data_IF_265877242839
#
_entry.id   IF_265877242839
#
_cell.length_a   1.000
_cell.length_b   1.000
_cell.length_c   1.000
_cell.angle_alpha   90.00
_cell.angle_beta   90.00
_cell.angle_gamma   90.00
#
_symmetry.space_group_name_H-M   'P 1'
#
loop_
_entity.id
_entity.type
_entity.pdbx_description
1 polymer ?
#
# COMPACT_ATOMS: atom_id res chain seq x y z
N UNK A 1 26.39 -11.29 -48.48
CA UNK A 1 25.46 -11.16 -48.09
C UNK A 1 26.08 -11.85 -46.86
N UNK A 2 26.94 -11.28 -45.53
CA UNK A 2 27.02 -11.36 -44.50
C UNK A 2 25.81 -11.23 -43.60
N UNK A 3 25.16 -12.08 -42.54
CA UNK A 3 24.22 -11.88 -41.51
C UNK A 3 24.90 -11.19 -40.04
N UNK A 4 24.43 -9.82 -39.89
CA UNK A 4 25.03 -9.74 -38.13
C UNK A 4 24.30 -9.90 -37.54
N UNK A 5 24.96 -10.98 -36.25
CA UNK A 5 24.41 -11.41 -35.42
C UNK A 5 23.95 -10.01 -34.51
N UNK A 6 22.48 -10.30 -34.06
CA UNK A 6 22.19 -8.96 -33.17
C UNK A 6 22.15 -9.56 -31.87
N UNK A 7 22.28 -8.01 -31.00
CA UNK A 7 22.91 -8.10 -29.63
C UNK A 7 21.60 -7.93 -29.13
N UNK A 8 21.23 -9.31 -28.42
CA UNK A 8 20.71 -9.11 -27.53
C UNK A 8 21.23 -8.53 -26.01
N UNK A 9 20.32 -6.74 -26.25
CA UNK A 9 20.65 -6.52 -24.97
C UNK A 9 20.25 -6.82 -23.62
N UNK A 10 20.47 -7.00 -22.68
CA UNK A 10 20.33 -7.82 -21.58
C UNK A 10 19.76 -6.43 -20.75
N UNK A 11 18.27 -6.32 -21.09
CA UNK A 11 17.78 -5.10 -19.94
C UNK A 11 17.51 -5.67 -18.62
N UNK A 12 18.74 -5.94 -17.91
CA UNK A 12 18.50 -6.21 -16.46
C UNK A 12 17.50 -5.27 -16.09
N UNK A 13 16.21 -5.41 -15.65
CA UNK A 13 15.01 -4.92 -15.05
C UNK A 13 15.96 -4.68 -13.46
N UNK A 14 16.48 -3.37 -13.31
CA UNK A 14 16.54 -3.18 -11.97
C UNK A 14 14.95 -3.18 -11.49
N UNK A 15 14.33 -4.06 -10.46
CA UNK A 15 13.55 -4.08 -9.92
C UNK A 15 13.59 -2.98 -8.81
N UNK A 16 12.48 -1.89 -9.24
CA UNK A 16 13.16 -1.04 -8.08
C UNK A 16 11.58 -1.56 -6.97
N UNK A 17 12.59 -1.67 -5.96
CA UNK A 17 12.09 -2.39 -4.80
C UNK A 17 11.13 -1.02 -4.10
N UNK A 18 9.94 -1.42 -4.34
CA UNK A 18 8.81 -0.36 -4.00
C UNK A 18 8.27 -0.82 -2.65
N UNK A 19 9.14 -0.10 -1.73
CA UNK A 19 8.94 -0.34 -0.15
C UNK A 19 7.32 -0.05 -0.12
N UNK A 20 6.69 -0.34 0.39
CA UNK A 20 5.41 0.06 1.23
C UNK A 20 5.31 0.87 2.21
N UNK A 21 4.76 2.19 2.62
CA UNK A 21 4.28 2.86 2.74
C UNK A 21 4.01 2.50 4.55
N UNK A 22 4.71 2.82 5.53
CA UNK A 22 4.73 2.22 6.79
C UNK A 22 3.22 2.82 7.55
N UNK A 23 2.81 1.72 7.86
CA UNK A 23 1.55 1.63 8.92
C UNK A 23 1.95 3.13 10.05
N UNK A 24 0.42 3.47 10.20
CA UNK A 24 0.38 4.44 11.26
C UNK A 24 0.42 3.76 13.13
N UNK A 25 -0.08 2.53 13.19
CA UNK A 25 0.31 1.98 14.49
C UNK A 25 1.95 1.67 14.55
N UNK A 26 2.50 1.11 13.46
CA UNK A 26 4.18 0.99 13.52
C UNK A 26 4.86 1.97 13.74
N UNK A 27 4.26 3.22 13.25
CA UNK A 27 5.11 4.80 13.58
C UNK A 27 4.91 5.23 14.97
N UNK A 28 3.82 4.91 15.65
CA UNK A 28 3.62 5.66 16.62
C UNK A 28 4.30 4.21 17.66
N UNK A 29 4.29 3.25 17.43
CA UNK A 29 5.16 1.99 18.21
C UNK A 29 6.39 2.85 18.30
N UNK A 30 7.23 2.78 17.25
CA UNK A 30 8.54 3.56 17.08
C UNK A 30 8.93 4.43 17.74
N UNK A 31 7.63 5.76 17.52
CA UNK A 31 7.86 6.92 18.22
C UNK A 31 7.83 6.85 19.94
N UNK A 32 6.98 6.12 20.20
CA UNK A 32 6.80 5.79 21.53
C UNK A 32 8.42 4.83 22.50
N UNK A 33 9.09 4.07 21.25
CA UNK A 33 10.05 3.31 22.08
C UNK A 33 11.21 4.32 21.70
N UNK A 34 11.46 4.91 21.16
CA UNK A 34 12.37 6.53 21.06
C UNK A 34 12.00 7.12 22.20
N UNK A 35 10.85 7.55 22.71
CA UNK A 35 10.29 8.86 23.44
C UNK A 35 10.60 8.10 25.15
N UNK A 36 10.71 6.90 24.97
CA UNK A 36 10.71 6.08 26.36
C UNK A 36 12.25 5.88 26.58
N UNK A 37 12.82 5.49 25.49
CA UNK A 37 14.47 5.10 26.08
C UNK A 37 15.28 6.82 25.96
N UNK A 38 14.67 7.77 25.22
CA UNK A 38 14.95 8.98 25.79
C UNK A 38 14.94 9.77 26.92
N UNK A 39 13.38 9.42 27.48
CA UNK A 39 13.06 10.22 28.77
C UNK A 39 13.73 8.78 30.09
N UNK A 40 14.48 7.64 29.92
CA UNK A 40 14.93 7.22 30.54
C UNK A 40 16.29 7.34 30.80
N UNK A 41 16.61 7.97 29.61
CA UNK A 41 18.18 8.12 29.70
C UNK A 41 18.57 9.60 31.07
N UNK A 42 17.22 10.45 30.41
CA UNK A 42 17.15 11.80 30.78
C UNK A 42 17.02 11.79 32.41
N UNK A 43 15.91 10.52 33.09
CA UNK A 43 16.20 10.65 34.46
C UNK A 43 16.92 9.55 34.81
N UNK A 44 17.67 8.90 34.19
CA UNK A 44 19.26 8.18 34.23
C UNK A 44 19.96 9.98 34.86
N UNK A 45 20.18 10.05 33.98
CA UNK A 45 21.31 11.74 33.90
C UNK A 45 20.83 12.32 35.44
N UNK A 46 19.62 13.12 35.07
CA UNK A 46 19.38 13.60 36.74
C UNK A 46 19.19 13.10 38.11
N UNK A 47 19.35 11.87 38.58
CA UNK A 47 19.08 11.06 38.97
C UNK A 47 20.90 10.78 39.91
N UNK A 48 21.56 10.49 38.55
CA UNK A 48 23.11 10.55 38.69
C UNK A 48 23.80 11.77 39.15
N UNK A 49 23.06 12.61 38.87
CA UNK A 49 23.88 13.81 38.57
C UNK A 49 23.28 14.55 40.22
N UNK A 50 22.16 14.14 40.73
CA UNK A 50 21.44 14.63 42.14
C UNK A 50 22.34 14.25 42.72
N UNK A 51 22.23 12.42 42.80
CA UNK A 51 23.17 11.92 43.44
C UNK A 51 24.47 11.20 43.96
N UNK A 52 25.02 12.27 42.53
CA UNK A 52 27.15 11.91 42.64
C UNK A 52 27.94 13.29 41.82
N UNK A 53 27.28 14.06 41.97
CA UNK A 53 27.51 15.48 41.01
C UNK A 53 27.32 16.37 41.94
N UNK A 54 25.82 17.01 42.44
CA UNK A 54 26.06 18.04 43.01
C UNK A 54 24.25 17.87 43.16
N UNK A 55 24.13 18.55 44.76
CA UNK A 55 22.61 18.74 45.40
C UNK A 55 22.05 20.20 44.67
N UNK A 56 22.99 20.36 44.13
CA UNK A 56 22.19 22.11 43.32
C UNK A 56 21.21 21.83 41.77
N UNK A 57 19.78 22.64 42.38
CA UNK A 57 18.97 22.48 41.29
C UNK A 57 19.79 22.69 40.03
N UNK A 58 20.17 23.71 40.31
CA UNK A 58 20.59 24.35 38.42
C UNK A 58 21.41 23.66 38.17
N UNK A 59 22.22 22.76 38.74
CA UNK A 59 23.25 21.65 38.12
C UNK A 59 22.68 20.79 37.79
N UNK A 60 21.80 19.89 38.60
CA UNK A 60 21.07 19.03 37.75
C UNK A 60 19.84 19.17 36.37
N UNK A 61 19.38 20.43 36.47
CA UNK A 61 18.28 20.86 34.54
C UNK A 61 19.28 21.08 34.22
N UNK A 62 20.84 21.74 34.30
CA UNK A 62 21.82 21.88 33.34
C UNK A 62 22.38 20.58 32.84
N UNK A 63 22.83 19.86 34.10
CA UNK A 63 23.10 18.30 32.65
C UNK A 63 21.93 17.63 32.00
N UNK A 64 20.75 17.58 32.91
CA UNK A 64 19.41 17.33 31.93
C UNK A 64 19.21 17.79 30.61
N UNK A 65 19.19 19.63 30.57
CA UNK A 65 19.35 20.05 29.50
C UNK A 65 20.03 19.47 28.32
N UNK A 66 21.33 19.99 29.02
CA UNK A 66 22.81 19.28 28.15
C UNK A 66 22.65 17.62 27.32
N UNK A 67 22.16 17.21 28.05
CA UNK A 67 21.62 15.71 27.68
C UNK A 67 20.61 15.76 26.68
N UNK A 68 19.70 16.35 27.05
CA UNK A 68 17.94 16.63 26.13
C UNK A 68 18.95 16.70 24.51
N UNK A 69 20.12 17.96 24.48
CA UNK A 69 20.22 18.12 23.10
C UNK A 69 21.46 17.37 22.89
N UNK A 70 22.24 16.61 23.22
CA UNK A 70 23.20 15.58 22.79
C UNK A 70 22.49 14.65 22.27
N UNK A 71 21.28 13.74 23.13
CA UNK A 71 20.58 12.73 23.05
C UNK A 71 19.49 13.17 21.17
N UNK A 72 18.82 14.58 21.34
CA UNK A 72 18.35 14.91 20.32
C UNK A 72 19.37 15.17 18.76
N UNK A 73 20.63 15.56 19.09
CA UNK A 73 21.48 15.59 17.70
C UNK A 73 21.53 14.19 17.56
N UNK A 74 22.24 13.36 18.43
CA UNK A 74 22.74 11.88 17.75
C UNK A 74 21.66 11.22 17.12
N UNK A 75 20.47 11.73 17.40
CA UNK A 75 19.63 10.79 16.63
C UNK A 75 19.09 11.50 15.59
N UNK A 76 18.60 12.91 15.65
CA UNK A 76 19.10 13.51 14.06
C UNK A 76 20.04 13.53 13.14
N UNK A 77 21.23 12.94 13.89
CA UNK A 77 22.95 12.56 13.07
C UNK A 77 21.99 11.28 12.86
N UNK A 78 21.96 10.10 13.30
CA UNK A 78 21.90 8.94 13.39
C UNK A 78 20.48 8.80 11.98
N UNK A 79 19.45 9.20 12.46
CA UNK A 79 18.47 9.29 11.28
C UNK A 79 19.11 9.58 9.86
N UNK A 80 19.55 10.91 10.01
CA UNK A 80 19.80 11.69 8.57
C UNK A 80 21.10 10.51 7.90
N UNK A 81 21.97 9.90 8.91
CA UNK A 81 23.30 9.21 7.89
C UNK A 81 22.65 7.67 7.45
N UNK A 82 21.54 7.37 8.50
CA UNK A 82 21.07 5.79 8.49
C UNK A 82 19.64 5.60 7.76
N UNK A 83 18.63 7.01 8.08
CA UNK A 83 17.72 6.73 7.94
C UNK A 83 16.67 5.88 9.37
N UNK A 84 17.43 5.49 10.01
CA UNK A 84 16.78 4.34 11.27
C UNK A 84 17.15 5.52 12.89
N UNK A 85 16.53 5.52 13.79
CA UNK A 85 16.45 5.54 14.83
C UNK A 85 16.28 4.11 15.73
N UNK A 86 16.24 4.23 17.12
CA UNK A 86 16.55 2.61 17.46
C UNK A 86 14.96 2.16 17.69
N UNK A 87 13.89 2.77 17.98
CA UNK A 87 12.67 2.26 17.39
C UNK A 87 12.10 1.76 16.30
N UNK A 88 12.67 2.63 15.17
CA UNK A 88 12.13 2.55 13.96
C UNK A 88 13.34 1.30 13.59
N UNK A 89 14.44 1.00 14.07
CA UNK A 89 14.98 -0.25 13.99
C UNK A 89 14.34 -1.65 14.22
N UNK A 90 13.45 -1.19 15.44
CA UNK A 90 12.80 -2.46 16.36
C UNK A 90 11.47 -2.79 15.16
N UNK A 91 11.07 -1.88 14.24
CA UNK A 91 9.63 -1.83 13.90
C UNK A 91 9.84 -2.52 12.17
N UNK A 92 11.34 -2.10 11.85
CA UNK A 92 11.41 -2.60 10.94
C UNK A 92 11.33 -1.29 9.62
N UNK A 93 11.25 -0.07 10.31
CA UNK A 93 11.08 1.10 9.55
C UNK A 93 12.40 2.09 9.16
N UNK A 94 12.49 2.79 7.99
CA UNK A 94 13.48 3.33 7.79
C UNK A 94 13.17 4.82 6.91
N UNK A 95 13.78 5.92 7.14
CA UNK A 95 12.81 7.53 6.45
C UNK A 95 14.04 6.87 5.55
N UNK A 96 13.16 7.96 4.32
CA UNK A 96 14.24 8.08 3.12
C UNK A 96 13.45 9.31 2.58
N UNK A 97 14.78 9.84 1.50
CA UNK A 97 14.05 10.99 1.02
C UNK A 97 13.24 10.79 -0.30
N UNK A 98 12.16 11.33 -0.59
CA UNK A 98 10.57 10.94 -1.26
C UNK A 98 11.45 11.17 -2.97
N UNK A 99 11.31 10.16 -3.81
CA UNK A 99 11.92 10.04 -5.22
C UNK A 99 13.05 9.39 -5.13
N UNK A 100 13.99 9.48 -4.56
CA UNK A 100 15.26 8.70 -4.67
C UNK A 100 15.58 7.60 -3.97
N UNK A 101 14.76 7.56 -2.68
CA UNK A 101 14.97 6.14 -1.92
C UNK A 101 16.25 6.28 -0.46
N UNK A 102 17.34 7.18 -0.92
CA UNK A 102 18.72 7.43 -0.05
C UNK A 102 18.43 7.77 1.22
N UNK A 103 19.16 7.71 2.23
CA UNK A 103 19.23 8.60 3.61
C UNK A 103 19.00 9.95 3.37
N UNK A 104 18.27 10.36 4.21
CA UNK A 104 17.85 11.97 4.24
C UNK A 104 19.12 13.14 4.35
N UNK A 105 20.50 12.31 4.49
CA UNK A 105 21.32 13.47 4.88
C UNK A 105 21.11 14.02 6.50
N UNK A 106 22.00 14.58 6.88
CA UNK A 106 21.95 15.14 8.54
C UNK A 106 21.53 16.84 8.46
N UNK A 107 21.25 17.69 7.72
CA UNK A 107 20.66 18.59 7.76
C UNK A 107 19.38 18.89 7.60
N UNK A 108 18.66 18.20 6.85
CA UNK A 108 16.80 17.82 6.87
C UNK A 108 16.44 16.89 7.83
N UNK A 109 17.36 16.10 8.22
CA UNK A 109 17.38 15.38 9.52
C UNK A 109 17.03 16.36 10.75
N UNK A 110 17.83 17.37 11.02
CA UNK A 110 17.92 18.26 11.64
C UNK A 110 16.71 18.88 12.22
N UNK A 111 16.83 19.49 11.10
CA UNK A 111 15.33 20.14 10.53
C UNK A 111 14.11 19.90 10.98
N UNK A 112 13.71 18.32 10.64
CA UNK A 112 12.97 17.71 10.75
C UNK A 112 12.46 17.39 12.35
N UNK A 113 13.77 17.24 13.29
CA UNK A 113 13.79 16.99 14.45
C UNK A 113 13.56 17.84 15.69
N UNK A 114 13.98 19.31 14.67
CA UNK A 114 13.89 20.57 15.61
C UNK A 114 12.11 20.81 15.37
N UNK A 115 12.03 20.77 14.03
CA UNK A 115 10.38 21.37 14.30
C UNK A 115 9.40 19.83 15.36
N UNK A 116 9.85 18.74 14.94
CA UNK A 116 9.25 18.31 16.43
C UNK A 116 9.56 18.63 17.56
N UNK A 117 10.88 19.01 17.42
CA UNK A 117 11.04 19.27 19.14
C UNK A 117 10.18 20.61 19.47
N UNK A 118 10.61 21.92 18.62
CA UNK A 118 9.40 22.64 18.62
C UNK A 118 8.05 22.39 19.19
N UNK A 119 7.16 21.90 18.16
CA UNK A 119 6.49 20.89 18.42
C UNK A 119 5.64 20.84 19.61
N UNK A 120 6.82 20.21 20.48
CA UNK A 120 6.84 18.97 21.11
C UNK A 120 6.86 19.57 22.92
N UNK A 121 7.99 20.41 22.53
CA UNK A 121 8.14 21.18 24.02
C UNK A 121 7.38 21.81 24.93
N UNK A 122 7.01 23.23 24.24
CA UNK A 122 5.97 23.99 24.74
C UNK A 122 4.87 23.26 24.97
N UNK A 123 4.01 22.32 24.46
CA UNK A 123 3.13 22.16 24.34
C UNK A 123 3.05 20.73 24.99
N UNK A 124 3.68 20.01 25.45
CA UNK A 124 3.72 18.87 26.40
C UNK A 124 3.10 17.66 25.64
N UNK A 125 3.62 17.66 23.82
CA UNK A 125 3.45 16.84 22.99
C UNK A 125 2.13 16.81 22.46
N UNK A 126 1.19 18.11 22.80
CA UNK A 126 0.28 17.97 21.74
C UNK A 126 0.60 18.82 20.67
N UNK A 127 1.51 19.27 20.08
CA UNK A 127 1.51 19.92 19.11
C UNK A 127 2.67 18.72 18.26
N UNK A 128 2.82 17.84 18.75
CA UNK A 128 3.72 16.56 18.40
C UNK A 128 2.52 15.72 17.54
N UNK A 129 1.05 15.68 18.66
CA UNK A 129 0.02 14.99 17.62
C UNK A 129 -0.68 15.48 17.30
N UNK A 130 -0.87 16.60 16.93
CA UNK A 130 -1.18 17.66 15.72
C UNK A 130 -0.53 17.74 14.61
N UNK A 131 1.17 17.64 14.64
CA UNK A 131 1.70 17.31 13.41
C UNK A 131 1.32 15.66 12.92
N UNK A 132 1.54 14.88 13.68
CA UNK A 132 0.94 13.25 13.54
C UNK A 132 -0.15 13.63 12.73
N UNK A 133 -1.58 14.03 13.24
CA UNK A 133 -2.96 14.53 12.90
C UNK A 133 -2.70 14.94 10.92
N UNK A 134 -1.66 15.50 10.72
CA UNK A 134 -1.34 16.23 9.22
C UNK A 134 -0.62 15.42 8.70
N UNK A 135 -0.44 14.12 8.82
CA UNK A 135 0.04 12.39 8.47
C UNK A 135 -0.86 11.73 7.72
N UNK A 136 -2.02 12.20 8.98
CA UNK A 136 -3.50 11.01 8.47
C UNK A 136 -4.25 11.94 7.60
N UNK A 137 -4.44 12.84 7.52
CA UNK A 137 -4.90 13.59 6.59
C UNK A 137 -4.41 13.78 5.28
N UNK A 138 -3.19 13.63 4.86
CA UNK A 138 -2.68 13.35 3.82
C UNK A 138 -3.48 12.56 2.73
N UNK A 139 -3.99 13.53 1.29
CA UNK A 139 -4.47 13.07 0.52
C UNK A 139 -3.67 11.89 -0.52
N UNK A 140 -2.59 11.88 -0.22
CA UNK A 140 -1.81 10.98 -1.01
C UNK A 140 -1.37 9.80 -0.81
N UNK A 141 -1.42 9.39 0.49
CA UNK A 141 -1.92 7.98 1.13
C UNK A 141 -0.20 7.53 0.89
N UNK A 142 0.32 8.66 0.97
CA UNK A 142 1.85 8.69 1.37
C UNK A 142 2.34 8.85 2.95
N UNK A 143 0.97 8.83 3.58
CA UNK A 143 0.99 9.42 5.40
C UNK A 143 2.21 10.07 5.56
N UNK A 144 2.07 11.50 5.02
CA UNK A 144 3.47 12.31 5.20
C UNK A 144 2.86 13.59 5.90
N UNK A 145 3.63 13.69 7.40
CA UNK A 145 3.57 14.74 7.59
C UNK A 145 3.39 15.74 7.50
N UNK A 146 3.42 16.90 8.26
CA UNK A 146 4.01 18.45 7.75
C UNK A 146 5.55 18.87 7.62
N UNK A 147 6.45 17.95 8.47
CA UNK A 147 7.53 18.13 8.92
C UNK A 147 8.10 17.08 7.84
N UNK A 148 7.71 15.88 7.40
CA UNK A 148 7.95 14.98 6.36
C UNK A 148 7.87 15.76 5.12
N UNK A 149 6.71 16.59 4.74
CA UNK A 149 6.75 17.29 3.74
C UNK A 149 7.85 18.85 3.31
N UNK A 150 8.33 19.47 4.79
CA UNK A 150 9.03 20.57 4.62
C UNK A 150 10.71 19.82 4.39
N UNK A 151 10.95 18.33 4.87
CA UNK A 151 12.03 17.90 4.54
C UNK A 151 12.36 16.25 3.36
N UNK A 152 10.99 16.79 2.49
CA UNK A 152 10.92 15.67 1.63
C UNK A 152 11.24 14.18 1.88
N UNK A 153 10.58 14.08 3.02
CA UNK A 153 10.84 12.63 3.34
C UNK A 153 9.58 11.75 3.54
N UNK A 154 10.17 10.28 3.33
CA UNK A 154 8.35 9.34 3.63
C UNK A 154 9.46 8.19 4.21
N UNK A 155 8.55 7.80 4.97
CA UNK A 155 8.58 6.62 6.18
C UNK A 155 8.12 5.05 5.41
N UNK A 156 9.12 4.21 5.27
CA UNK A 156 9.07 2.89 4.56
C UNK A 156 9.42 2.27 5.54
N UNK A 157 8.19 0.86 5.13
CA UNK A 157 8.53 -0.53 5.90
C UNK A 157 9.37 -1.76 5.00
N UNK A 158 10.87 -1.63 5.63
CA UNK A 158 12.14 -2.19 4.78
C UNK A 158 11.76 -3.81 5.10
N UNK A 159 10.81 -4.41 5.75
CA UNK A 159 10.97 -6.04 6.26
C UNK A 159 10.38 -6.72 4.77
N UNK A 160 11.28 -7.77 4.71
CA UNK A 160 11.07 -8.39 3.63
C UNK A 160 9.32 -8.81 3.33
N UNK A 161 8.69 -8.37 2.51
CA UNK A 161 7.53 -8.78 2.14
C UNK A 161 7.60 -10.47 2.55
N UNK A 162 6.88 -11.05 3.29
CA UNK A 162 6.77 -12.69 3.31
C UNK A 162 5.69 -12.62 1.76
N UNK A 163 6.09 -13.34 1.05
CA UNK A 163 5.88 -13.93 -0.42
C UNK A 163 5.16 -15.14 -0.05
N UNK A 164 3.90 -14.64 0.62
CA UNK A 164 3.01 -15.84 0.85
C UNK A 164 2.75 -16.04 -0.84
N UNK A 165 3.58 -17.40 -1.11
CA UNK A 165 3.43 -18.26 -2.33
C UNK A 165 1.86 -18.30 -1.87
N UNK A 166 1.09 -17.67 -2.30
CA UNK A 166 0.03 -18.55 -2.94
C UNK A 166 0.40 -19.47 -3.85
N UNK A 167 0.11 -21.05 -2.87
CA UNK A 167 0.41 -21.61 -3.81
C UNK A 167 -0.78 -21.55 -4.95
N UNK A 168 0.05 -21.95 -6.11
CA UNK A 168 -0.92 -21.53 -7.15
C UNK A 168 -2.33 -22.84 -7.31
N UNK A 169 -3.20 -22.26 -6.98
CA UNK A 169 -3.57 -23.96 -7.19
C UNK A 169 -3.84 -23.69 -8.79
N UNK A 170 -3.13 -25.02 -9.29
CA UNK A 170 -3.29 -25.71 -10.48
C UNK A 170 -4.69 -26.38 -10.41
N UNK A 171 -5.49 -25.37 -9.98
CA UNK A 171 -6.73 -26.20 -10.67
C UNK A 171 -6.95 -26.06 -12.48
N UNK A 172 -7.36 -26.84 -12.98
CA UNK A 172 -7.40 -26.98 -13.78
C UNK A 172 -8.21 -25.39 -14.90
N UNK A 173 -7.22 -24.44 -15.10
CA UNK A 173 -7.62 -23.08 -15.81
C UNK A 173 -8.60 -23.70 -17.31
N UNK A 174 -9.61 -23.55 -16.82
CA UNK A 174 -10.52 -24.20 -17.95
C UNK A 174 -10.41 -22.67 -19.09
N UNK A 175 -9.80 -22.85 -19.90
CA UNK A 175 -9.85 -21.76 -21.15
C UNK A 175 -10.97 -22.37 -21.90
N UNK A 176 -11.67 -20.56 -21.61
CA UNK A 176 -12.69 -20.25 -22.03
C UNK A 176 -12.64 -19.55 -23.32
N UNK A 177 -12.79 -20.48 -24.34
CA UNK A 177 -12.54 -20.21 -26.04
C UNK A 177 -13.28 -19.39 -26.10
N UNK A 178 -13.02 -17.73 -26.27
CA UNK A 178 -13.86 -16.88 -26.18
C UNK A 178 -14.95 -16.73 -27.80
N UNK A 179 -13.94 -17.19 -28.74
CA UNK A 179 -14.44 -17.48 -30.19
C UNK A 179 -16.05 -18.02 -30.17
N UNK A 180 -16.33 -18.71 -29.58
CA UNK A 180 -17.92 -19.66 -29.41
C UNK A 180 -19.01 -19.10 -28.64
N UNK A 181 -18.45 -17.26 -28.18
CA UNK A 181 -19.67 -16.30 -27.79
C UNK A 181 -20.40 -16.34 -29.43
N UNK A 182 -21.37 -17.11 -29.82
CA UNK A 182 -22.65 -16.86 -31.10
C UNK A 182 -23.26 -15.62 -30.36
N UNK A 183 -22.66 -14.72 -31.19
CA UNK A 183 -24.05 -13.39 -31.18
C UNK A 183 -25.50 -13.70 -31.11
N UNK A 184 -25.90 -13.32 -29.79
CA UNK A 184 -27.71 -13.25 -30.08
C UNK A 184 -28.11 -11.85 -30.60
N UNK A 185 -28.51 -11.91 -31.39
CA UNK A 185 -28.73 -10.80 -32.32
C UNK A 185 -29.55 -9.76 -31.37
N UNK A 186 -29.27 -8.84 -30.92
CA UNK A 186 -29.85 -8.00 -30.26
C UNK A 186 -31.74 -7.37 -30.74
N UNK A 187 -32.75 -7.69 -29.92
CA UNK A 187 -34.03 -7.15 -30.56
C UNK A 187 -33.84 -5.87 -31.15
N UNK A 188 -34.71 -5.69 -31.99
CA UNK A 188 -34.94 -4.35 -32.68
C UNK A 188 -34.87 -3.18 -32.44
N UNK A 189 -34.23 -1.96 -32.09
CA UNK A 189 -34.33 -0.45 -31.39
C UNK A 189 -35.72 -0.35 -31.91
N UNK A 190 -36.83 -0.22 -31.73
CA UNK A 190 -37.95 0.47 -31.71
C UNK A 190 -37.75 2.45 -31.85
N UNK A 191 -37.30 2.95 -33.06
CA UNK A 191 -37.40 4.10 -33.34
C UNK A 191 -38.58 4.95 -32.74
N UNK A 192 -38.34 5.40 -31.75
CA UNK A 192 -39.30 6.20 -30.84
C UNK A 192 -39.22 7.25 -31.94
N UNK A 193 -40.02 7.61 -32.42
CA UNK A 193 -40.68 8.96 -33.21
C UNK A 193 -40.44 9.69 -32.07
N UNK A 194 -39.77 11.25 -32.05
CA UNK A 194 -39.62 12.05 -31.88
C UNK A 194 -41.02 12.51 -31.61
N UNK A 195 -42.18 13.17 -31.19
CA UNK A 195 -43.15 14.16 -31.21
C UNK A 195 -42.61 15.68 -31.25
N UNK A 196 -43.42 15.83 -32.67
CA UNK A 196 -43.64 16.96 -32.86
C UNK A 196 -44.48 18.11 -31.91
N UNK A 197 -43.62 19.02 -31.70
CA UNK A 197 -43.84 20.38 -31.08
C UNK A 197 -45.55 20.71 -31.59
N UNK A 198 -46.51 20.46 -31.29
CA UNK A 198 -47.58 21.38 -31.22
C UNK A 198 -47.38 22.90 -31.22
N UNK A 199 -47.33 23.58 -32.05
CA UNK A 199 -47.47 25.00 -31.94
C UNK A 199 -48.68 25.22 -31.48
N UNK A 200 -49.24 25.87 -30.19
CA UNK A 200 -50.35 26.40 -29.72
C UNK A 200 -50.22 26.88 -27.91
N UNK A 201 -50.71 27.41 -27.60
CA UNK A 201 -50.97 28.52 -26.13
C UNK A 201 -49.36 28.62 -25.80
N UNK A 202 -49.00 29.74 -25.97
CA UNK A 202 -48.40 31.16 -24.84
C UNK A 202 -49.20 32.26 -25.28
N UNK A 203 -50.49 32.66 -24.37
CA UNK A 203 -51.53 33.96 -24.67
C UNK A 203 -50.04 34.60 -23.81
N UNK A 204 -50.03 35.71 -24.11
CA UNK A 204 -49.35 37.31 -23.70
C UNK A 204 -49.69 37.12 -22.01
N UNK A 205 -48.19 37.16 -21.40
CA UNK A 205 -48.35 38.51 -20.33
C UNK A 205 -47.03 38.97 -20.59
N UNK A 206 -47.29 40.29 -19.97
CA UNK A 206 -46.08 40.98 -19.93
C UNK A 206 -45.25 41.19 -18.75
N UNK A 207 -44.13 40.88 -19.00
CA UNK A 207 -42.79 40.97 -17.71
C UNK A 207 -42.04 42.32 -17.71
N UNK A 208 -41.69 43.02 -16.74
CA UNK A 208 -40.71 44.02 -16.78
C UNK A 208 -39.78 44.45 -17.50
N UNK A 209 -39.49 45.45 -17.30
CA UNK A 209 -37.77 45.61 -18.02
C UNK A 209 -36.43 45.24 -17.64
N UNK A 210 -35.84 44.62 -18.45
CA UNK A 210 -34.35 43.46 -18.24
C UNK A 210 -33.46 44.43 -17.66
N UNK A 211 -33.03 43.99 -16.14
CA UNK A 211 -31.95 44.72 -15.97
C UNK A 211 -30.90 44.28 -16.47
N UNK A 212 -30.27 44.68 -17.25
CA UNK A 212 -28.88 44.11 -17.61
C UNK A 212 -27.61 43.21 -16.61
N UNK A 213 -27.05 42.72 -17.86
CA UNK A 213 -25.98 41.85 -17.28
C UNK A 213 -24.59 42.66 -16.91
N UNK A 214 -24.26 42.59 -16.27
CA UNK A 214 -22.50 43.03 -15.70
C UNK A 214 -22.04 42.62 -16.71
N UNK A 215 -20.84 44.03 -17.01
CA UNK A 215 -19.80 43.96 -17.80
C UNK A 215 -18.69 43.12 -17.56
N UNK A 216 -17.80 42.40 -18.20
CA UNK A 216 -16.47 41.71 -17.96
C UNK A 216 -15.53 42.54 -17.49
N UNK A 217 -14.96 42.19 -16.93
CA UNK A 217 -13.27 42.57 -16.51
C UNK A 217 -12.08 43.31 -17.31
N UNK A 218 -11.78 44.15 -17.47
CA UNK A 218 -10.60 44.94 -18.50
C UNK A 218 -9.32 43.51 -18.29
N UNK A 219 -8.61 43.87 -19.39
CA UNK A 219 -7.63 42.82 -19.41
C UNK A 219 -6.68 43.47 -18.53
N UNK A 220 -6.04 42.63 -17.86
CA UNK A 220 -4.72 43.02 -16.91
C UNK A 220 -3.20 42.89 -17.77
N UNK A 221 -2.78 44.10 -16.97
CA UNK A 221 -1.38 44.31 -18.07
C UNK A 221 -0.33 43.24 -17.89
N UNK A 222 0.13 42.80 -19.37
CA UNK A 222 1.19 41.78 -19.64
C UNK A 222 2.64 42.52 -18.61
N UNK A 223 3.19 41.67 -17.86
CA UNK A 223 4.40 41.73 -17.09
C UNK A 223 5.32 41.22 -18.37
N UNK A 224 6.51 41.97 -18.27
CA UNK A 224 7.44 41.48 -18.94
C UNK A 224 8.04 40.30 -19.03
N UNK A 225 8.26 39.34 -19.61
CA UNK A 225 9.06 38.24 -19.16
C UNK A 225 10.42 38.17 -18.14
N UNK A 226 10.32 37.76 -17.31
CA UNK A 226 11.09 37.17 -16.31
C UNK A 226 12.41 36.59 -16.97
N UNK A 227 13.91 36.80 -16.91
CA UNK A 227 14.93 36.01 -17.30
C UNK A 227 14.79 34.64 -16.39
N UNK A 228 15.29 33.69 -17.70
CA UNK A 228 15.42 32.11 -17.17
C UNK A 228 16.65 32.00 -16.36
N UNK A 229 16.67 31.26 -15.32
CA UNK A 229 17.84 30.90 -14.94
C UNK A 229 18.38 30.17 -15.88
N UNK A 230 19.72 30.61 -16.66
CA UNK A 230 20.95 29.70 -17.15
C UNK A 230 21.15 28.47 -16.36
N UNK A 231 20.50 27.30 -16.87
CA UNK A 231 21.01 25.97 -16.25
C UNK A 231 23.22 25.52 -16.67
N UNK A 232 23.13 25.09 -15.53
CA UNK A 232 25.04 24.90 -15.73
C UNK A 232 24.74 23.94 -16.51
N UNK A 233 25.39 23.89 -17.75
CA UNK A 233 26.00 22.60 -18.50
C UNK A 233 26.54 22.12 -17.14
N UNK A 234 26.79 20.29 -17.51
CA UNK A 234 27.89 19.26 -16.34
C UNK A 234 28.66 19.59 -17.14
N UNK A 235 30.04 20.34 -16.14
CA UNK A 235 31.34 19.76 -16.67
C UNK A 235 31.50 18.74 -16.26
N UNK A 236 32.93 18.24 -17.39
CA UNK A 236 33.21 16.47 -17.33
C UNK A 236 33.39 16.11 -15.47
N UNK A 237 33.09 15.20 -15.64
CA UNK A 237 32.84 14.38 -14.19
C UNK A 237 34.65 13.58 -14.23
N UNK A 238 35.33 13.83 -12.69
CA UNK A 238 36.49 13.29 -12.65
C UNK A 238 36.65 12.34 -12.69
N UNK A 239 37.30 11.80 -12.89
CA UNK A 239 37.41 10.11 -13.75
C UNK A 239 38.03 9.16 -12.58
N UNK A 240 37.23 9.19 -11.21
CA UNK A 240 37.71 8.23 -10.23
C UNK A 240 38.31 7.02 -10.94
N UNK A 241 39.48 6.12 -10.90
CA UNK A 241 40.13 4.77 -11.46
C UNK A 241 39.40 3.99 -11.05
N UNK A 242 39.20 3.05 -12.10
CA UNK A 242 38.87 1.68 -11.57
C UNK A 242 39.00 0.52 -10.54
N UNK A 243 38.56 0.11 -9.82
CA UNK A 243 39.00 -0.57 -9.08
C UNK A 243 39.60 -2.10 -9.73
N UNK A 244 40.45 -2.26 -9.12
CA UNK A 244 41.40 -4.01 -9.66
C UNK A 244 40.38 -4.79 -9.73
N UNK A 245 40.13 -5.03 -10.72
CA UNK A 245 39.35 -6.38 -11.17
C UNK A 245 40.08 -7.54 -10.30
N UNK A 246 39.13 -7.94 -9.01
CA UNK A 246 40.21 -9.50 -8.80
C UNK A 246 39.16 -10.95 -9.62
N UNK A 247 40.15 -11.45 -10.01
CA UNK A 247 39.45 -12.50 -10.65
C UNK A 247 38.79 -13.34 -10.37
N UNK A 248 37.76 -14.11 -10.41
CA UNK A 248 36.97 -15.05 -10.13
C UNK A 248 37.68 -16.29 -9.89
N UNK A 249 37.81 -16.97 -9.36
CA UNK A 249 37.78 -18.64 -9.78
C UNK A 249 37.21 -19.04 -10.58
N UNK A 250 37.34 -19.60 -11.79
CA UNK A 250 36.81 -20.72 -12.75
C UNK A 250 35.88 -22.04 -12.03
N UNK A 251 34.84 -22.56 -11.97
CA UNK A 251 34.47 -23.97 -11.90
C UNK A 251 34.84 -24.40 -12.67
N UNK A 252 36.30 -25.57 -12.04
CA UNK A 252 36.65 -27.04 -12.55
C UNK A 252 35.94 -28.10 -12.95
N UNK A 253 35.86 -28.13 -14.40
CA UNK A 253 34.83 -29.54 -14.86
C UNK A 253 35.54 -30.60 -14.51
N UNK A 254 35.03 -31.57 -14.29
CA UNK A 254 35.49 -33.08 -13.91
C UNK A 254 35.66 -33.29 -14.84
N UNK A 255 37.15 -34.24 -15.68
CA UNK A 255 37.35 -34.86 -16.50
C UNK A 255 36.09 -36.55 -16.68
N UNK A 256 35.99 -37.11 -18.05
CA UNK A 256 35.25 -37.96 -17.75
C UNK A 256 36.23 -39.48 -17.48
N UNK A 257 35.92 -39.99 -15.92
CA UNK A 257 36.59 -41.34 -15.34
C UNK A 257 35.84 -42.22 -16.82
N UNK A 258 36.73 -43.17 -17.00
CA UNK A 258 36.93 -43.84 -17.85
C UNK A 258 36.56 -45.16 -17.03
N UNK A 259 35.34 -46.02 -17.58
CA UNK A 259 34.96 -47.38 -17.13
C UNK A 259 35.36 -48.47 -17.93
N UNK A 260 35.84 -49.57 -17.56
CA UNK A 260 36.68 -50.67 -18.16
C UNK A 260 34.77 -51.42 -18.79
N UNK A 261 35.03 -51.99 -19.66
CA UNK A 261 33.78 -52.80 -20.65
C UNK A 261 34.59 -54.35 -19.97
N UNK A 262 33.05 -55.06 -19.36
CA UNK A 262 33.39 -56.61 -19.33
C UNK A 262 32.31 -56.98 -20.24
N UNK A 263 32.63 -58.57 -20.73
CA UNK A 263 31.82 -58.81 -21.46
C UNK A 263 30.71 -60.18 -20.70
N UNK A 264 29.88 -60.30 -21.97
CA UNK A 264 28.38 -61.06 -21.42
C UNK A 264 28.63 -62.62 -21.10
N UNK A 265 27.24 -62.76 -20.69
CA UNK A 265 25.58 -62.46 -20.74
C UNK A 265 25.12 -63.47 -19.98
N UNK A 266 23.42 -63.59 -18.92
CA UNK A 266 22.51 -64.42 -18.85
C UNK A 266 21.87 -63.67 -19.08
N UNK A 267 20.41 -63.79 -19.65
CA UNK A 267 19.30 -63.59 -19.73
C UNK A 267 18.29 -63.45 -18.41
N UNK A 268 17.56 -61.94 -18.24
CA UNK A 268 15.86 -62.28 -17.74
C UNK A 268 15.33 -61.50 -19.01
N UNK A 269 14.34 -61.82 -19.20
CA UNK A 269 13.06 -60.60 -19.90
C UNK A 269 12.41 -59.88 -19.55
N UNK A 270 12.46 -58.75 -19.45
CA UNK A 270 11.67 -58.01 -18.73
C UNK A 270 10.42 -58.29 -18.79
N UNK A 271 9.26 -58.69 -17.65
CA UNK A 271 7.96 -58.96 -17.58
C UNK A 271 6.80 -57.20 -17.94
N UNK A 272 6.63 -56.22 -18.66
CA UNK A 272 5.71 -55.49 -18.84
C UNK A 272 4.92 -55.12 -17.61
N UNK A 273 5.13 -53.65 -16.90
CA UNK A 273 3.98 -53.46 -15.32
C UNK A 273 2.92 -53.35 -16.26
N UNK A 274 1.95 -54.28 -16.27
CA UNK A 274 0.51 -53.83 -16.61
C UNK A 274 0.07 -52.97 -15.78
N UNK A 275 -0.42 -51.33 -17.09
CA UNK A 275 -0.87 -50.57 -16.31
C UNK A 275 -2.41 -50.82 -16.27
N UNK A 276 -2.33 -50.27 -14.83
CA UNK A 276 -3.77 -50.16 -13.84
C UNK A 276 -5.22 -49.51 -14.80
N UNK A 277 -5.86 -50.68 -14.84
CA UNK A 277 -7.60 -50.71 -15.96
C UNK A 277 -7.88 -48.99 -15.31
N UNK A 278 -8.29 -48.39 -16.08
CA UNK A 278 -8.72 -47.12 -15.70
C UNK A 278 -10.54 -47.55 -15.32
N UNK A 279 -10.37 -47.49 -14.49
CA UNK A 279 -11.72 -47.59 -13.66
C UNK A 279 -12.73 -46.15 -14.32
N UNK A 280 -13.65 -46.44 -14.73
CA UNK A 280 -14.53 -45.03 -15.03
C UNK A 280 -15.07 -44.36 -14.03
N UNK A 281 -14.50 -43.62 -13.58
CA UNK A 281 -14.69 -41.94 -12.68
C UNK A 281 -16.33 -41.95 -12.62
N UNK A 282 -17.39 -42.65 -11.56
CA UNK A 282 -18.44 -42.36 -11.53
C UNK A 282 -18.47 -40.92 -11.14
N UNK A 283 -19.17 -40.21 -11.81
CA UNK A 283 -19.42 -38.74 -11.91
C UNK A 283 -20.22 -38.33 -10.41
N UNK A 284 -18.89 -37.47 -10.02
CA UNK A 284 -19.37 -36.70 -8.82
C UNK A 284 -20.11 -35.90 -8.93
N UNK A 285 -21.70 -36.04 -8.25
CA UNK A 285 -22.62 -34.93 -8.66
C UNK A 285 -21.64 -33.30 -8.67
N UNK A 286 -22.12 -32.41 -9.53
CA UNK A 286 -21.56 -30.98 -9.09
C UNK A 286 -21.88 -30.93 -7.74
N UNK A 287 -20.27 -30.09 -7.12
CA UNK A 287 -20.57 -29.89 -5.73
C UNK A 287 -21.85 -28.26 -5.95
N UNK A 288 -22.90 -28.37 -4.40
CA UNK A 288 -23.72 -27.40 -4.59
C UNK A 288 -22.58 -26.12 -4.41
N UNK A 289 -23.16 -25.21 -5.34
CA UNK A 289 -22.13 -23.61 -5.17
C UNK A 289 -22.23 -23.12 -3.37
N UNK A 290 -20.45 -23.51 -2.99
CA UNK A 290 -20.08 -22.74 -1.45
C UNK A 290 -21.27 -21.46 -1.07
N UNK A 291 -21.71 -21.73 -0.13
CA UNK A 291 -22.75 -20.76 0.32
C UNK A 291 -21.61 -19.56 1.23
N UNK A 292 -21.61 -18.43 0.92
CA UNK A 292 -20.75 -17.93 1.90
C UNK A 292 -22.21 -16.89 3.24
N UNK A 293 -21.34 -17.06 3.99
CA UNK A 293 -21.65 -15.97 5.64
C UNK A 293 -21.35 -15.07 5.84
N UNK A 294 -21.33 -13.60 5.41
CA UNK A 294 -21.05 -12.56 6.81
C UNK A 294 -21.68 -12.62 7.76
N UNK A 295 -21.22 -12.25 8.76
CA UNK A 295 -21.35 -11.88 10.21
C UNK A 295 -20.48 -10.77 10.21
N UNK A 296 -21.36 -9.98 11.08
CA UNK A 296 -20.48 -8.68 11.70
C UNK A 296 -20.67 -8.53 13.16
N UNK A 297 -19.59 -7.62 13.56
CA UNK A 297 -19.16 -7.52 15.08
C UNK A 297 -20.43 -7.20 16.08
N UNK A 298 -21.79 -6.57 15.29
CA UNK A 298 -23.11 -6.12 15.87
C UNK A 298 -24.06 -7.51 15.83
N UNK A 299 -23.86 -8.73 15.17
CA UNK A 299 -24.00 -10.13 15.24
C UNK A 299 -25.09 -10.03 14.43
N UNK A 300 -25.14 -9.14 13.32
CA UNK A 300 -26.12 -9.47 12.20
C UNK A 300 -24.75 -10.58 11.10
N UNK A 301 -26.20 -10.87 10.23
CA UNK A 301 -25.27 -12.05 9.91
C UNK A 301 -26.10 -11.87 8.34
N UNK A 302 -25.15 -12.24 6.93
CA UNK A 302 -26.30 -12.45 5.65
C UNK A 302 -25.24 -13.16 4.59
N UNK A 303 -26.09 -14.04 4.11
CA UNK A 303 -25.50 -14.76 2.75
C UNK A 303 -25.17 -13.74 1.96
N UNK A 304 -24.36 -14.23 1.07
CA UNK A 304 -23.72 -13.38 -0.06
C UNK A 304 -23.77 -13.85 -1.44
N UNK A 305 -25.32 -12.92 -1.52
CA UNK A 305 -26.09 -13.49 -2.87
C UNK A 305 -25.13 -13.17 -4.13
N UNK A 306 -24.51 -11.59 -3.69
CA UNK A 306 -24.01 -10.94 -4.89
C UNK A 306 -22.89 -9.58 -4.24
N UNK A 307 -23.06 -8.82 -5.16
CA UNK A 307 -21.81 -7.85 -4.84
C UNK A 307 -23.17 -6.88 -3.49
N UNK A 308 -21.82 -6.77 -1.99
CA UNK A 308 -22.49 -6.07 -1.22
C UNK A 308 -21.77 -4.96 -1.07
N UNK A 309 -22.25 -3.86 -0.32
CA UNK A 309 -21.81 -2.69 0.28
C UNK A 309 -21.84 -1.98 1.24
N UNK A 310 -20.60 -1.74 2.11
CA UNK A 310 -20.71 -1.71 3.92
C UNK A 310 -20.12 -0.45 3.72
N UNK A 311 -20.49 0.57 4.41
CA UNK A 311 -20.38 1.49 5.34
C UNK A 311 -21.07 2.09 5.98
N UNK A 312 -20.57 3.37 6.43
CA UNK A 312 -21.92 4.52 7.36
C UNK A 312 -23.17 4.83 6.70
N UNK A 313 -23.16 5.09 5.54
CA UNK A 313 -24.07 5.40 4.26
C UNK A 313 -23.79 4.79 2.96
N UNK A 314 -24.13 3.75 2.74
CA UNK A 314 -23.40 3.15 1.52
C UNK A 314 -24.58 3.47 0.53
N UNK A 315 -23.55 3.32 -0.70
CA UNK A 315 -24.64 4.21 -1.88
C UNK A 315 -24.26 3.78 -2.82
N UNK A 316 -24.77 2.86 -4.08
CA UNK A 316 -24.68 2.41 -5.40
C UNK A 316 -23.58 3.24 -6.14
N UNK A 317 -22.83 3.24 -7.31
CA UNK A 317 -22.46 4.02 -8.22
C UNK A 317 -24.26 3.69 -9.34
N UNK A 318 -24.35 5.04 -10.35
CA UNK A 318 -25.09 4.93 -11.11
C UNK A 318 -24.28 3.80 -12.03
N UNK A 319 -25.02 2.54 -12.40
CA UNK A 319 -24.87 1.31 -13.21
C UNK A 319 -24.49 0.58 -12.77
N UNK A 320 -24.26 0.44 -11.34
CA UNK A 320 -23.86 -0.74 -9.92
C UNK A 320 -24.68 -1.48 -9.72
N UNK A 321 -25.32 -2.77 -9.79
CA UNK A 321 -26.08 -3.56 -9.78
C UNK A 321 -25.15 -4.06 -8.31
N UNK A 322 -25.92 -3.71 -7.12
CA UNK A 322 -26.14 -4.01 -5.89
C UNK A 322 -26.74 -4.61 -4.89
N UNK A 323 -26.59 -6.02 -4.67
CA UNK A 323 -27.14 -6.87 -4.10
C UNK A 323 -28.02 -6.54 -2.63
N UNK A 324 -26.80 -6.15 -2.10
CA UNK A 324 -27.07 -5.15 -0.44
C UNK A 324 -26.36 -4.04 0.13
N UNK A 325 -26.93 -3.43 0.25
CA UNK A 325 -26.47 -2.22 1.04
C UNK A 325 -26.08 -2.51 2.95
N UNK A 326 -25.52 -2.49 3.13
CA UNK A 326 -25.01 -2.53 4.69
C UNK A 326 -24.65 -1.63 5.69
N UNK A 327 -25.32 -0.85 5.67
CA UNK A 327 -25.11 0.54 6.89
C UNK A 327 -24.53 -0.25 8.01
N UNK A 328 -23.66 0.61 8.15
CA UNK A 328 -22.72 0.09 9.69
C UNK A 328 -22.27 1.50 10.47
N UNK A 329 -23.22 1.64 12.20
CA UNK A 329 -23.11 2.54 12.74
C UNK A 329 -21.67 2.51 13.31
N UNK A 330 -20.57 3.78 12.76
CA UNK A 330 -19.89 3.89 13.36
C UNK A 330 -19.85 4.74 14.63
N UNK A 331 -19.28 5.01 15.89
CA UNK A 331 -18.93 5.13 16.76
C UNK A 331 -18.08 6.69 16.49
N UNK A 332 -17.35 6.38 16.20
CA UNK A 332 -15.77 7.48 16.14
C UNK A 332 -15.57 8.31 14.92
N UNK A 333 -17.06 7.97 13.65
CA UNK A 333 -17.39 8.00 12.41
C UNK A 333 -15.61 7.58 11.13
N UNK A 334 -14.99 6.62 11.69
CA UNK A 334 -13.87 6.09 11.04
C UNK A 334 -14.38 5.25 10.25
N UNK A 335 -15.69 4.61 10.49
CA UNK A 335 -16.23 4.31 8.73
C UNK A 335 -16.58 5.13 7.66
N UNK A 336 -16.02 5.17 6.75
CA UNK A 336 -16.59 5.95 5.16
C UNK A 336 -17.90 5.16 4.90
N UNK A 337 -18.45 6.24 4.31
CA UNK A 337 -20.43 6.30 3.23
C UNK A 337 -20.07 4.56 3.05
N UNK A 338 -19.77 4.51 2.10
CA UNK A 338 -19.01 3.35 1.27
C UNK A 338 -17.68 2.90 1.54
N UNK A 339 -17.72 2.39 2.17
CA UNK A 339 -16.44 1.75 2.42
C UNK A 339 -15.34 0.75 2.03
N UNK A 340 -16.12 -0.67 1.71
CA UNK A 340 -15.92 -1.26 1.25
C UNK A 340 -16.67 -2.32 0.48
N UNK A 341 -16.57 -3.03 -0.52
CA UNK A 341 -17.34 -4.31 -1.06
C UNK A 341 -16.98 -5.15 -0.99
N UNK A 342 -18.06 -6.38 -0.92
CA UNK A 342 -18.00 -8.07 -1.02
C UNK A 342 -18.59 -8.71 -1.83
N UNK A 343 -18.43 -10.00 -2.47
CA UNK A 343 -18.66 -10.50 -3.04
C UNK A 343 -18.34 -10.94 -4.43
N UNK A 344 -19.27 -12.25 -5.16
CA UNK A 344 -18.26 -12.85 -6.16
C UNK A 344 -17.49 -12.45 -7.28
N UNK A 345 -16.67 -12.30 -7.46
CA UNK A 345 -15.76 -12.12 -8.06
C UNK A 345 -15.94 -13.32 -9.54
N UNK A 346 -15.63 -12.68 -11.21
CA UNK A 346 -16.09 -12.93 -12.10
C UNK A 346 -15.72 -14.88 -11.91
N UNK A 347 -14.75 -15.34 -11.32
CA UNK A 347 -14.33 -16.53 -11.41
C UNK A 347 -15.25 -17.78 -10.15
N UNK A 348 -15.98 -16.52 -9.28
CA UNK A 348 -16.85 -17.71 -8.06
C UNK A 348 -16.31 -17.28 -7.07
N UNK A 349 -14.59 -16.64 -6.72
CA UNK A 349 -14.39 -16.44 -5.78
C UNK A 349 -14.90 -15.06 -5.01
N UNK A 350 -14.78 -15.26 -3.45
CA UNK A 350 -15.52 -14.32 -3.05
C UNK A 350 -14.50 -13.29 -2.92
N UNK A 351 -14.37 -12.26 -3.15
CA UNK A 351 -13.35 -10.92 -2.48
C UNK A 351 -14.08 -10.01 -1.81
N UNK A 352 -13.11 -8.97 -1.30
CA UNK A 352 -13.14 -8.07 -0.61
C UNK A 352 -12.49 -6.60 -1.08
N UNK A 353 -13.06 -5.57 -1.56
CA UNK A 353 -12.15 -4.55 -2.23
C UNK A 353 -12.64 -3.02 -1.61
N UNK A 354 -11.42 -2.23 -0.73
CA UNK A 354 -11.58 -1.24 -0.65
C UNK A 354 -12.13 -0.38 -1.36
N UNK A 355 -12.86 0.29 -1.13
CA UNK A 355 -13.82 1.13 -2.13
C UNK A 355 -12.98 2.86 -2.22
N UNK A 356 -11.70 3.23 -1.39
CA UNK A 356 -10.85 4.33 -0.86
C UNK A 356 -11.64 5.10 0.09
N UNK A 357 -11.66 4.46 1.07
CA UNK A 357 -11.99 4.54 2.59
C UNK A 357 -10.69 5.68 2.80
N UNK A 358 -10.98 6.09 3.90
CA UNK A 358 -10.01 7.24 4.61
C UNK A 358 -9.47 6.33 5.58
N UNK A 359 -10.03 5.54 6.40
CA UNK A 359 -8.79 4.78 7.26
C UNK A 359 -8.28 3.59 6.71
N UNK A 360 -9.24 3.07 5.14
CA UNK A 360 -8.49 1.83 5.29
C UNK A 360 -9.38 0.60 5.43
N UNK A 361 -8.92 -0.80 4.43
CA UNK A 361 -9.67 -2.15 5.40
C UNK A 361 -8.46 -2.81 5.54
N UNK A 362 -8.40 -3.56 6.61
CA UNK A 362 -7.43 -4.61 6.54
C UNK A 362 -8.01 -5.90 6.71
N UNK A 363 -7.41 -6.74 5.92
CA UNK A 363 -7.59 -8.25 6.10
C UNK A 363 -6.74 -9.04 7.00
N UNK A 364 -7.40 -10.20 8.06
CA UNK A 364 -6.67 -10.53 9.07
C UNK A 364 -6.93 -12.03 8.80
N UNK A 365 -6.00 -12.64 8.35
CA UNK A 365 -5.99 -13.65 7.78
C UNK A 365 -4.79 -15.26 9.34
N UNK A 366 -5.64 -15.89 10.00
CA UNK A 366 -5.13 -16.86 10.71
C UNK A 366 -3.99 -16.04 11.78
N UNK A 367 -4.24 -14.83 12.04
CA UNK A 367 -3.59 -13.81 13.04
C UNK A 367 -2.84 -12.77 12.65
N UNK A 368 -2.50 -13.39 11.05
CA UNK A 368 -2.09 -12.18 10.10
C UNK A 368 -2.74 -11.16 9.27
N UNK A 369 -2.60 -10.01 9.76
CA UNK A 369 -2.73 -8.54 9.25
C UNK A 369 -2.20 -7.91 8.07
N UNK A 370 -3.12 -8.48 6.71
CA UNK A 370 -2.66 -7.44 5.61
C UNK A 370 -3.61 -6.24 5.30
N UNK A 371 -3.00 -4.81 5.08
CA UNK A 371 -3.39 -3.64 4.84
C UNK A 371 -3.72 -3.97 3.37
N UNK A 372 -5.50 -3.93 2.62
CA UNK A 372 -6.07 -4.08 0.99
C UNK A 372 -5.60 -2.43 0.42
N UNK A 373 -5.46 -2.35 -0.86
CA UNK A 373 -4.92 -1.13 -1.67
C UNK A 373 -6.18 -1.01 -2.32
N UNK A 374 -6.90 0.22 -1.94
CA UNK A 374 -8.21 0.73 -2.48
C UNK A 374 -7.98 0.50 -3.60
N UNK A 375 -9.41 0.11 -4.32
CA UNK A 375 -9.28 -0.69 -5.73
C UNK A 375 -8.93 -1.82 -6.21
N UNK A 376 -8.12 -2.49 -5.12
CA UNK A 376 -7.73 -3.91 -5.84
C UNK A 376 -8.34 -4.84 -4.86
N UNK A 377 -9.38 -6.00 -5.53
CA UNK A 377 -10.34 -6.93 -4.91
C UNK A 377 -9.17 -8.16 -4.25
N UNK A 378 -8.98 -8.48 -2.69
CA UNK A 378 -8.54 -9.74 -2.09
C UNK A 378 -9.12 -10.71 -2.25
N UNK A 379 -9.03 -12.15 -2.25
CA UNK A 379 -9.58 -13.08 -2.34
C UNK A 379 -10.15 -13.51 -0.84
N UNK A 380 -11.02 -13.65 -0.37
CA UNK A 380 -11.37 -14.26 0.52
C UNK A 380 -11.66 -15.84 1.10
N UNK A 381 -11.10 -16.70 2.08
CA UNK A 381 -10.98 -17.95 2.37
C UNK A 381 -11.91 -18.10 3.80
N UNK A 382 -12.50 -19.30 3.96
CA UNK A 382 -13.46 -19.43 5.45
C UNK A 382 -12.17 -19.09 6.19
N UNK A 383 -13.19 -18.70 7.19
CA UNK A 383 -12.75 -17.99 8.77
C UNK A 383 -11.80 -16.41 8.51
N UNK A 384 -11.45 -16.09 7.56
CA UNK A 384 -10.96 -14.60 7.15
C UNK A 384 -12.27 -13.49 7.96
N UNK A 385 -11.23 -12.83 8.91
CA UNK A 385 -11.97 -11.19 9.15
C UNK A 385 -11.18 -10.07 8.49
N UNK A 386 -12.54 -8.84 8.44
CA UNK A 386 -11.75 -7.93 7.50
C UNK A 386 -12.37 -6.85 8.74
N UNK A 387 -11.33 -6.25 9.02
CA UNK A 387 -11.95 -5.02 9.82
C UNK A 387 -11.28 -3.21 9.01
N UNK A 388 -12.66 -2.48 9.33
CA UNK A 388 -13.01 -1.55 8.79
C UNK A 388 -13.42 -0.28 9.54
N UNK A 389 -12.08 0.58 9.99
CA UNK A 389 -12.50 1.43 10.87
C UNK A 389 -12.48 1.04 12.42
N UNK A 390 -13.61 1.13 12.98
CA UNK A 390 -13.79 0.35 14.50
C UNK A 390 -14.67 -0.71 14.75
N UNK A 391 -15.24 -1.37 13.27
CA UNK A 391 -15.68 -2.08 12.99
C UNK A 391 -14.96 -3.77 12.40
N UNK A 392 -15.91 -4.99 12.51
CA UNK A 392 -14.84 -5.89 11.97
C UNK A 392 -16.61 -7.02 11.83
N UNK A 393 -15.92 -7.54 10.52
CA UNK A 393 -16.69 -8.64 10.12
C UNK A 393 -15.56 -10.08 9.72
N UNK A 394 -16.94 -11.09 10.32
CA UNK A 394 -15.78 -12.50 9.96
C UNK A 394 -16.60 -13.24 8.80
N UNK A 395 -16.10 -14.00 7.61
CA UNK A 395 -16.46 -14.53 6.57
C UNK A 395 -16.45 -16.64 6.89
N UNK A 396 -17.86 -16.93 6.68
CA UNK A 396 -17.63 -18.55 7.00
C UNK A 396 -18.19 -18.96 5.62
N UNK A 397 -18.06 -20.14 5.68
CA UNK A 397 -18.10 -20.79 3.83
C UNK A 397 -19.32 -21.97 4.92
N UNK A 398 -21.10 -22.08 4.22
CA UNK A 398 -21.87 -23.05 4.64
C UNK A 398 -21.34 -24.19 4.09
N UNK A 399 -21.41 -25.33 4.67
CA UNK A 399 -21.07 -26.64 3.52
C UNK A 399 -22.55 -27.26 3.30
#
# INVERSE_FOLDING_TARGET
MTQHPQHAGQHAGQHALTYPVAQLERRFTAFAVDRLLAWSLLAVVGVVTAMVVSDDLWTVVGAVAGAMVLVWLVNAVATGVSGTSVGKAMTGLRVVHHGTGTPIGVGPALLRSLVLGIAGLPTFGIGVATLAWTAVEDRGRQRRGWHDHLTHTVVVDVRPAVEVTEAADEGPRHIVNLTAMRLVPAPPVEDVRTPERTEQSVRRQPLLPEVAPPTSPPPSPQQPPAPQPQVPQPGPSPQWGAPPQQSAPQPRQPAPESIPQSGPPVGWQPQQPQQPQQQPAASRPPAAPARWRVRFDNGESFVIAGLALVGRRPEARSGEQVAHLIPLSSADMSVSKTHAQFGPASDGTIVVMDRGSTNGTVLVRQGVSRQLAPGKPAALIDGDKVVYGDREMTISREA
#
